data_IF_316147375913
#
_entry.id   IF_316147375913
#
_cell.length_a   1.000
_cell.length_b   1.000
_cell.length_c   1.000
_cell.angle_alpha   90.00
_cell.angle_beta   90.00
_cell.angle_gamma   90.00
#
_symmetry.space_group_name_H-M   'P 1'
#
loop_
_entity.id
_entity.type
_entity.pdbx_description
1 polymer ?
2 non-polymer ?
3 non-polymer ?
4 water ?
#
# COMPACT_ATOMS: atom_id res chain seq x y z
N UNK A 14 10.46 6.52 -10.09
CA UNK A 14 9.20 6.82 -9.39
C UNK A 14 9.22 6.20 -8.01
N UNK A 15 8.64 6.91 -7.04
CA UNK A 15 8.57 6.42 -5.68
C UNK A 15 7.16 6.34 -5.17
N UNK A 16 6.95 5.45 -4.21
CA UNK A 16 5.64 5.21 -3.60
C UNK A 16 5.80 5.35 -2.10
N UNK A 17 4.85 6.03 -1.47
CA UNK A 17 4.74 6.09 -0.02
C UNK A 17 3.52 5.30 0.41
N UNK A 18 3.66 4.51 1.47
CA UNK A 18 2.55 3.86 2.14
C UNK A 18 2.58 4.32 3.59
N UNK A 19 1.46 4.89 4.05
CA UNK A 19 1.34 5.39 5.41
C UNK A 19 0.16 4.69 6.08
N UNK A 20 0.45 4.01 7.18
CA UNK A 20 -0.57 3.30 7.96
C UNK A 20 -0.89 4.08 9.21
N UNK A 21 -2.18 4.36 9.42
CA UNK A 21 -2.71 5.09 10.56
C UNK A 21 -3.62 4.22 11.41
N UNK A 22 -3.51 4.42 12.73
CA UNK A 22 -4.31 3.68 13.73
C UNK A 22 -5.07 4.75 14.50
N UNK A 23 -6.35 5.00 14.16
CA UNK A 23 -7.11 6.03 14.88
C UNK A 23 -7.38 5.70 16.34
N UNK A 24 -7.52 6.76 17.14
CA UNK A 24 -7.98 6.60 18.52
C UNK A 24 -9.35 5.93 18.54
N UNK A 25 -9.60 5.18 19.60
CA UNK A 25 -10.86 4.45 19.67
C UNK A 25 -12.02 5.47 19.73
N UNK A 26 -13.06 5.13 18.97
CA UNK A 26 -14.21 5.99 18.78
C UNK A 26 -14.09 7.06 17.72
N UNK A 27 -12.91 7.17 17.08
CA UNK A 27 -12.66 8.22 16.08
C UNK A 27 -12.37 7.67 14.68
N UNK A 28 -12.71 6.41 14.40
CA UNK A 28 -12.40 5.84 13.10
C UNK A 28 -13.05 6.61 11.96
N UNK A 29 -14.37 6.80 12.06
CA UNK A 29 -15.09 7.44 10.97
C UNK A 29 -14.74 8.93 10.84
N UNK A 30 -14.53 9.62 11.96
CA UNK A 30 -14.08 11.01 11.94
C UNK A 30 -12.70 11.13 11.29
N UNK A 31 -11.81 10.20 11.61
CA UNK A 31 -10.48 10.18 11.02
C UNK A 31 -10.56 9.99 9.51
N UNK A 32 -11.41 9.05 9.08
CA UNK A 32 -11.57 8.81 7.65
C UNK A 32 -12.03 10.05 6.89
N UNK A 33 -12.93 10.84 7.49
CA UNK A 33 -13.39 12.08 6.87
C UNK A 33 -12.24 13.08 6.75
N UNK A 34 -11.46 13.23 7.81
CA UNK A 34 -10.34 14.19 7.81
C UNK A 34 -9.27 13.77 6.82
N UNK A 35 -8.86 12.51 6.87
CA UNK A 35 -7.77 12.07 6.01
C UNK A 35 -8.20 12.03 4.54
N UNK A 36 -9.47 11.79 4.27
CA UNK A 36 -9.96 11.85 2.90
C UNK A 36 -9.71 13.20 2.24
N UNK A 37 -9.89 14.28 3.00
CA UNK A 37 -9.60 15.63 2.47
C UNK A 37 -8.11 15.81 2.20
N UNK A 38 -7.27 15.29 3.09
CA UNK A 38 -5.81 15.36 2.89
C UNK A 38 -5.36 14.53 1.68
N UNK A 39 -5.95 13.38 1.47
CA UNK A 39 -5.65 12.53 0.32
C UNK A 39 -6.02 13.24 -0.98
N UNK A 40 -7.16 13.94 -1.00
CA UNK A 40 -7.56 14.72 -2.16
C UNK A 40 -6.56 15.85 -2.46
N UNK A 41 -6.06 16.51 -1.42
CA UNK A 41 -5.04 17.52 -1.63
C UNK A 41 -3.77 16.91 -2.22
N UNK A 42 -3.38 15.77 -1.67
CA UNK A 42 -2.17 15.09 -2.13
C UNK A 42 -2.28 14.63 -3.57
N UNK A 43 -3.43 14.07 -3.93
CA UNK A 43 -3.66 13.51 -5.25
C UNK A 43 -3.31 14.47 -6.39
N UNK A 44 -3.65 15.75 -6.21
CA UNK A 44 -3.43 16.78 -7.23
C UNK A 44 -2.27 17.70 -6.94
N UNK A 45 -1.44 17.34 -5.95
CA UNK A 45 -0.23 18.08 -5.66
C UNK A 45 0.76 17.85 -6.79
N UNK A 46 1.58 18.88 -7.17
CA UNK A 46 2.51 18.66 -8.27
C UNK A 46 3.42 17.44 -8.07
N UNK A 47 3.48 16.58 -9.09
CA UNK A 47 4.28 15.37 -9.08
C UNK A 47 3.60 14.12 -8.59
N UNK A 48 2.39 14.25 -8.03
CA UNK A 48 1.66 13.08 -7.56
C UNK A 48 0.95 12.43 -8.74
N UNK A 49 1.24 11.15 -8.95
CA UNK A 49 0.66 10.35 -10.02
C UNK A 49 -0.56 9.56 -9.60
N UNK A 50 -0.85 9.54 -8.30
CA UNK A 50 -2.05 8.87 -7.79
C UNK A 50 -2.02 8.82 -6.28
N UNK A 51 -3.20 8.86 -5.66
CA UNK A 51 -3.31 8.74 -4.21
C UNK A 51 -4.56 7.96 -3.89
N UNK A 52 -4.46 7.06 -2.92
CA UNK A 52 -5.52 6.12 -2.58
C UNK A 52 -5.67 6.05 -1.07
N UNK A 53 -6.91 6.04 -0.60
CA UNK A 53 -7.25 5.83 0.81
C UNK A 53 -7.95 4.48 0.95
N UNK A 55 -9.51 1.57 3.80
CA UNK A 55 -10.10 1.48 5.13
C UNK A 55 -10.31 0.03 5.53
N UNK A 56 -9.98 -0.30 6.78
CA UNK A 56 -10.27 -1.60 7.36
C UNK A 56 -10.77 -1.37 8.78
N UNK A 57 -12.04 -0.98 8.91
CA UNK A 57 -12.57 -0.64 10.25
C UNK A 57 -12.40 -1.72 11.30
N UNK A 58 -12.58 -2.97 10.89
CA UNK A 58 -12.51 -4.08 11.84
C UNK A 58 -11.08 -4.29 12.39
N UNK A 59 -10.07 -3.81 11.67
CA UNK A 59 -8.67 -3.84 12.11
C UNK A 59 -8.22 -2.50 12.67
N UNK A 60 -9.13 -1.53 12.77
CA UNK A 60 -8.77 -0.17 13.17
C UNK A 60 -7.57 0.37 12.40
N UNK A 61 -7.61 0.20 11.09
CA UNK A 61 -6.50 0.58 10.24
C UNK A 61 -7.00 1.39 9.05
N UNK A 62 -6.26 2.45 8.73
CA UNK A 62 -6.44 3.19 7.50
C UNK A 62 -5.07 3.31 6.85
N UNK A 63 -5.02 3.13 5.55
CA UNK A 63 -3.77 3.18 4.81
C UNK A 63 -3.92 4.15 3.65
N UNK A 64 -2.92 5.01 3.49
CA UNK A 64 -2.82 5.89 2.35
C UNK A 64 -1.61 5.47 1.53
N UNK A 66 0.50 6.80 -2.05
CA UNK A 66 0.64 7.76 -3.15
C UNK A 66 1.91 7.53 -3.92
N UNK A 67 1.81 7.85 -5.20
CA UNK A 67 2.85 7.62 -6.21
C UNK A 67 3.39 8.96 -6.67
N UNK A 68 4.70 9.03 -6.83
CA UNK A 68 5.42 10.28 -7.09
C UNK A 68 6.29 10.14 -8.32
N UNK A 69 6.19 11.13 -9.22
CA UNK A 69 7.00 11.21 -10.45
C UNK A 69 8.48 11.04 -10.22
N UNK A 70 8.96 11.73 -9.21
CA UNK A 70 10.38 11.76 -8.86
C UNK A 70 10.52 11.82 -7.34
N UNK A 71 11.68 11.43 -6.82
CA UNK A 71 11.96 11.69 -5.42
C UNK A 71 11.92 13.20 -5.07
N UNK A 72 12.30 14.07 -6.03
CA UNK A 72 12.26 15.52 -5.81
C UNK A 72 10.84 15.98 -5.50
N UNK A 73 9.89 15.48 -6.29
CA UNK A 73 8.49 15.85 -6.13
C UNK A 73 7.97 15.40 -4.78
N UNK A 74 8.28 14.16 -4.38
CA UNK A 74 7.89 13.68 -3.06
C UNK A 74 8.43 14.56 -1.96
N UNK A 75 9.72 14.87 -2.03
CA UNK A 75 10.35 15.65 -0.98
C UNK A 75 9.79 17.07 -0.89
N UNK A 76 9.46 17.66 -2.04
CA UNK A 76 8.83 18.98 -2.06
C UNK A 76 7.46 18.94 -1.35
N UNK A 77 6.70 17.87 -1.58
CA UNK A 77 5.43 17.63 -0.91
C UNK A 77 5.60 17.49 0.60
N UNK A 78 6.57 16.68 1.03
CA UNK A 78 6.76 16.46 2.46
C UNK A 78 7.17 17.74 3.19
N UNK A 79 7.98 18.56 2.53
CA UNK A 79 8.36 19.87 3.06
C UNK A 79 7.17 20.81 3.13
N UNK A 80 6.40 20.85 2.04
CA UNK A 80 5.22 21.71 1.97
C UNK A 80 4.21 21.39 3.05
N UNK A 81 3.97 20.11 3.31
CA UNK A 81 2.89 19.76 4.25
C UNK A 81 3.30 19.83 5.71
N UNK A 82 4.60 19.86 6.02
CA UNK A 82 5.10 19.59 7.37
C UNK A 82 4.48 20.47 8.44
N UNK A 83 4.29 21.75 8.13
CA UNK A 83 3.79 22.73 9.11
C UNK A 83 2.36 23.19 8.84
N UNK A 84 1.66 22.51 7.92
CA UNK A 84 0.29 22.92 7.56
C UNK A 84 -0.71 22.42 8.59
N UNK A 85 -1.62 23.30 9.01
CA UNK A 85 -2.56 22.98 10.07
C UNK A 85 -3.43 21.77 9.83
N UNK A 86 -3.93 21.62 8.61
CA UNK A 86 -4.80 20.47 8.33
C UNK A 86 -4.07 19.13 8.37
N UNK A 87 -2.83 19.07 7.89
CA UNK A 87 -2.02 17.87 8.05
C UNK A 87 -1.68 17.61 9.51
N UNK A 88 -1.35 18.67 10.25
CA UNK A 88 -1.03 18.51 11.68
C UNK A 88 -2.20 18.06 12.54
N UNK A 89 -3.41 18.40 12.12
CA UNK A 89 -4.62 18.01 12.86
C UNK A 89 -4.74 16.51 13.05
N UNK A 90 -4.18 15.71 12.15
CA UNK A 90 -4.25 14.24 12.25
C UNK A 90 -3.69 13.72 13.59
N UNK A 91 -2.68 14.41 14.12
CA UNK A 91 -2.00 13.92 15.30
C UNK A 91 -2.94 13.83 16.53
N UNK A 92 -3.98 14.69 16.59
CA UNK A 92 -4.93 14.58 17.71
C UNK A 92 -5.97 13.46 17.56
N UNK A 93 -5.95 12.72 16.44
CA UNK A 93 -6.87 11.60 16.21
C UNK A 93 -6.17 10.24 16.21
N UNK A 94 -4.84 10.20 16.30
CA UNK A 94 -3.99 8.99 16.19
C UNK A 94 -3.73 8.35 17.54
N UNK A 95 -3.81 7.02 17.63
CA UNK A 95 -3.46 6.33 18.87
C UNK A 95 -1.96 6.20 19.02
N UNK A 96 -1.25 5.98 17.92
CA UNK A 96 0.21 5.87 17.87
C UNK A 96 0.68 6.61 16.64
N UNK A 97 1.99 6.82 16.53
CA UNK A 97 2.57 7.49 15.35
C UNK A 97 2.28 6.67 14.11
N UNK A 98 2.09 7.38 13.00
CA UNK A 98 1.87 6.73 11.72
C UNK A 98 3.13 5.95 11.30
N UNK A 99 2.92 4.85 10.60
CA UNK A 99 3.97 4.05 9.99
C UNK A 99 4.11 4.52 8.55
N UNK A 100 5.19 5.23 8.26
CA UNK A 100 5.48 5.85 6.97
C UNK A 100 6.64 5.11 6.32
N UNK A 101 6.43 4.55 5.13
CA UNK A 101 7.48 3.85 4.40
C UNK A 101 7.52 4.27 2.95
N UNK A 102 8.74 4.40 2.43
CA UNK A 102 8.96 4.81 1.03
C UNK A 102 9.53 3.60 0.27
N UNK A 103 9.14 3.49 -0.99
CA UNK A 103 9.53 2.41 -1.87
C UNK A 103 9.88 2.92 -3.25
N UNK A 104 10.65 2.13 -3.98
CA UNK A 104 10.81 2.32 -5.41
C UNK A 104 9.68 1.63 -6.14
N UNK A 105 9.06 2.32 -7.09
CA UNK A 105 8.05 1.69 -7.94
C UNK A 105 8.75 0.88 -9.03
N UNK A 106 8.50 -0.42 -9.08
CA UNK A 106 9.08 -1.28 -10.09
C UNK A 106 8.35 -1.11 -11.41
N UNK B 14 -15.31 -1.16 -4.30
CA UNK B 14 -13.98 -1.53 -4.78
C UNK B 14 -13.13 -1.91 -3.59
N UNK B 15 -12.28 -2.92 -3.79
CA UNK B 15 -11.39 -3.41 -2.73
C UNK B 15 -9.96 -3.31 -3.16
N UNK B 16 -9.08 -3.21 -2.17
CA UNK B 16 -7.64 -3.15 -2.38
C UNK B 16 -7.00 -4.22 -1.54
N UNK B 17 -6.01 -4.91 -2.11
CA UNK B 17 -5.16 -5.83 -1.38
C UNK B 17 -3.75 -5.25 -1.33
N UNK B 18 -3.12 -5.35 -0.16
CA UNK B 18 -1.72 -5.04 0.04
C UNK B 18 -1.05 -6.30 0.57
N UNK B 19 -0.01 -6.78 -0.11
CA UNK B 19 0.70 -7.99 0.27
C UNK B 19 2.18 -7.64 0.46
N UNK B 20 2.70 -7.90 1.66
CA UNK B 20 4.09 -7.62 1.99
C UNK B 20 4.87 -8.92 2.03
N UNK B 21 5.97 -8.97 1.28
CA UNK B 21 6.84 -10.13 1.17
C UNK B 21 8.24 -9.81 1.72
N UNK B 22 8.82 -10.80 2.40
CA UNK B 22 10.16 -10.73 2.99
C UNK B 22 10.99 -11.84 2.35
N UNK B 23 11.81 -11.51 1.34
CA UNK B 23 12.61 -12.56 0.71
C UNK B 23 13.67 -13.18 1.61
N UNK B 24 13.98 -14.45 1.32
CA UNK B 24 15.14 -15.11 1.94
C UNK B 24 16.39 -14.33 1.64
N UNK B 25 17.36 -14.45 2.54
CA UNK B 25 18.70 -13.86 2.43
C UNK B 25 19.31 -14.20 1.10
N UNK B 26 19.81 -13.23 0.34
CA UNK B 26 20.42 -13.47 -0.95
C UNK B 26 19.47 -13.59 -2.12
N UNK B 27 18.16 -13.53 -1.89
CA UNK B 27 17.17 -13.74 -2.97
C UNK B 27 16.32 -12.52 -3.26
N UNK B 28 16.70 -11.33 -2.82
CA UNK B 28 15.86 -10.15 -3.04
C UNK B 28 15.62 -9.86 -4.51
N UNK B 29 16.71 -9.77 -5.27
CA UNK B 29 16.59 -9.43 -6.69
C UNK B 29 15.93 -10.54 -7.50
N UNK B 30 16.23 -11.79 -7.18
CA UNK B 30 15.54 -12.91 -7.83
C UNK B 30 14.05 -12.89 -7.55
N UNK B 31 13.67 -12.60 -6.31
CA UNK B 31 12.27 -12.54 -5.99
C UNK B 31 11.58 -11.37 -6.70
N UNK B 32 12.25 -10.22 -6.80
CA UNK B 32 11.69 -9.08 -7.53
C UNK B 32 11.36 -9.45 -8.98
N UNK B 33 12.26 -10.22 -9.62
CA UNK B 33 12.04 -10.67 -11.00
C UNK B 33 10.82 -11.61 -11.09
N UNK B 34 10.75 -12.56 -10.17
CA UNK B 34 9.67 -13.53 -10.12
C UNK B 34 8.31 -12.85 -9.88
N UNK B 35 8.26 -12.03 -8.85
CA UNK B 35 7.01 -11.40 -8.47
C UNK B 35 6.57 -10.35 -9.48
N UNK B 36 7.50 -9.73 -10.20
CA UNK B 36 7.11 -8.79 -11.24
C UNK B 36 6.24 -9.44 -12.29
N UNK B 37 6.59 -10.67 -12.68
CA UNK B 37 5.75 -11.42 -13.62
C UNK B 37 4.38 -11.72 -13.01
N UNK B 38 4.33 -12.15 -11.77
CA UNK B 38 3.05 -12.41 -11.09
C UNK B 38 2.18 -11.17 -11.00
N UNK B 39 2.81 -10.00 -10.78
CA UNK B 39 2.08 -8.74 -10.76
C UNK B 39 1.47 -8.42 -12.13
N UNK B 40 2.20 -8.72 -13.20
CA UNK B 40 1.67 -8.55 -14.56
C UNK B 40 0.47 -9.48 -14.80
N UNK B 41 0.58 -10.73 -14.34
CA UNK B 41 -0.52 -11.69 -14.47
C UNK B 41 -1.76 -11.22 -13.71
N UNK B 42 -1.54 -10.62 -12.55
CA UNK B 42 -2.61 -10.06 -11.73
C UNK B 42 -3.25 -8.85 -12.41
N UNK B 43 -2.42 -7.95 -12.93
CA UNK B 43 -2.88 -6.76 -13.65
C UNK B 43 -3.83 -7.11 -14.80
N UNK B 44 -3.58 -8.25 -15.41
CA UNK B 44 -4.36 -8.74 -16.55
C UNK B 44 -5.60 -9.54 -16.17
N UNK B 45 -5.82 -9.78 -14.88
CA UNK B 45 -6.98 -10.56 -14.48
C UNK B 45 -8.23 -9.68 -14.63
N UNK B 46 -9.33 -10.22 -15.21
CA UNK B 46 -10.54 -9.38 -15.36
C UNK B 46 -11.05 -8.82 -14.04
N UNK B 47 -11.24 -7.51 -14.00
CA UNK B 47 -11.67 -6.82 -12.80
C UNK B 47 -10.55 -6.21 -11.97
N UNK B 48 -9.29 -6.49 -12.32
CA UNK B 48 -8.18 -5.80 -11.69
C UNK B 48 -8.05 -4.42 -12.31
N UNK B 49 -8.22 -3.38 -11.51
CA UNK B 49 -8.12 -1.99 -11.97
C UNK B 49 -6.69 -1.44 -11.94
N UNK B 50 -5.76 -2.15 -11.30
CA UNK B 50 -4.38 -1.75 -11.28
C UNK B 50 -3.60 -2.62 -10.34
N UNK B 51 -2.32 -2.78 -10.63
CA UNK B 51 -1.42 -3.53 -9.78
C UNK B 51 -0.06 -2.87 -9.78
N UNK B 52 0.57 -2.85 -8.62
CA UNK B 52 1.81 -2.11 -8.40
C UNK B 52 2.76 -2.96 -7.57
N UNK B 53 4.05 -2.95 -7.95
CA UNK B 53 5.12 -3.60 -7.20
C UNK B 53 6.06 -2.52 -6.67
N UNK B 55 9.47 -1.76 -4.08
CA UNK B 55 10.69 -2.38 -3.60
C UNK B 55 11.39 -1.50 -2.57
N UNK B 56 11.85 -2.12 -1.50
CA UNK B 56 12.69 -1.46 -0.49
C UNK B 56 13.82 -2.42 -0.13
N UNK B 57 14.85 -2.53 -1.00
CA UNK B 57 15.92 -3.49 -0.74
C UNK B 57 16.57 -3.36 0.65
N UNK B 58 16.76 -2.14 1.11
CA UNK B 58 17.43 -1.91 2.38
C UNK B 58 16.63 -2.38 3.59
N UNK B 59 15.30 -2.51 3.43
CA UNK B 59 14.42 -3.06 4.45
C UNK B 59 14.08 -4.53 4.21
N UNK B 60 14.63 -5.11 3.15
CA UNK B 60 14.29 -6.46 2.70
C UNK B 60 12.78 -6.65 2.58
N UNK B 61 12.14 -5.68 1.93
CA UNK B 61 10.69 -5.69 1.83
C UNK B 61 10.29 -5.44 0.39
N UNK B 62 9.30 -6.20 -0.07
CA UNK B 62 8.62 -5.94 -1.34
C UNK B 62 7.13 -5.92 -1.02
N UNK B 63 6.41 -4.98 -1.61
CA UNK B 63 4.97 -4.81 -1.39
C UNK B 63 4.27 -4.79 -2.73
N UNK B 64 3.20 -5.59 -2.83
CA UNK B 64 2.33 -5.55 -3.99
C UNK B 64 0.99 -4.98 -3.56
N UNK B 66 -2.96 -4.19 -5.27
CA UNK B 66 -3.85 -4.25 -6.42
C UNK B 66 -5.26 -3.83 -6.04
N UNK B 67 -5.93 -3.25 -7.02
CA UNK B 67 -7.27 -2.66 -6.88
C UNK B 67 -8.23 -3.50 -7.68
N UNK B 68 -9.41 -3.75 -7.11
CA UNK B 68 -10.40 -4.66 -7.67
C UNK B 68 -11.73 -3.97 -7.85
N UNK B 69 -12.34 -4.14 -9.03
CA UNK B 69 -13.59 -3.48 -9.34
C UNK B 69 -14.74 -3.96 -8.44
N UNK B 70 -14.71 -5.24 -8.08
CA UNK B 70 -15.69 -5.84 -7.23
C UNK B 70 -15.00 -6.87 -6.33
N UNK B 71 -15.62 -7.18 -5.19
CA UNK B 71 -15.17 -8.32 -4.41
C UNK B 71 -15.22 -9.64 -5.18
N UNK B 72 -16.18 -9.76 -6.11
CA UNK B 72 -16.36 -10.92 -7.01
C UNK B 72 -15.08 -11.20 -7.77
N UNK B 73 -14.55 -10.14 -8.37
CA UNK B 73 -13.36 -10.24 -9.20
C UNK B 73 -12.16 -10.65 -8.35
N UNK B 74 -11.98 -10.01 -7.18
CA UNK B 74 -10.89 -10.37 -6.29
C UNK B 74 -10.96 -11.85 -5.92
N UNK B 75 -12.15 -12.30 -5.52
CA UNK B 75 -12.28 -13.67 -5.05
C UNK B 75 -12.04 -14.68 -6.16
N UNK B 76 -12.49 -14.35 -7.37
CA UNK B 76 -12.21 -15.19 -8.54
C UNK B 76 -10.70 -15.31 -8.76
N UNK B 77 -10.00 -14.19 -8.66
CA UNK B 77 -8.54 -14.16 -8.78
C UNK B 77 -7.84 -15.02 -7.71
N UNK B 78 -8.26 -14.88 -6.46
CA UNK B 78 -7.63 -15.62 -5.37
C UNK B 78 -7.83 -17.13 -5.53
N UNK B 79 -9.02 -17.53 -6.01
CA UNK B 79 -9.32 -18.93 -6.28
C UNK B 79 -8.49 -19.44 -7.46
N UNK B 80 -8.41 -18.64 -8.51
CA UNK B 80 -7.67 -19.01 -9.72
C UNK B 80 -6.19 -19.22 -9.45
N UNK B 81 -5.60 -18.36 -8.64
CA UNK B 81 -4.16 -18.42 -8.43
C UNK B 81 -3.73 -19.46 -7.40
N UNK B 82 -4.66 -19.93 -6.56
CA UNK B 82 -4.32 -20.68 -5.34
C UNK B 82 -3.46 -21.91 -5.59
N UNK B 83 -3.77 -22.63 -6.66
CA UNK B 83 -3.07 -23.87 -7.00
C UNK B 83 -2.13 -23.75 -8.19
N UNK B 84 -1.90 -22.53 -8.68
CA UNK B 84 -1.03 -22.36 -9.85
C UNK B 84 0.43 -22.46 -9.45
N UNK B 85 1.19 -23.23 -10.23
CA UNK B 85 2.62 -23.38 -9.99
C UNK B 85 3.40 -22.08 -9.97
N UNK B 86 3.06 -21.16 -10.87
CA UNK B 86 3.79 -19.88 -10.92
C UNK B 86 3.64 -19.06 -9.65
N UNK B 87 2.41 -18.92 -9.14
CA UNK B 87 2.18 -18.22 -7.89
C UNK B 87 2.76 -18.96 -6.70
N UNK B 88 2.67 -20.28 -6.72
CA UNK B 88 3.19 -21.09 -5.61
C UNK B 88 4.72 -21.08 -5.51
N UNK B 89 5.41 -20.78 -6.61
CA UNK B 89 6.87 -20.70 -6.62
C UNK B 89 7.42 -19.69 -5.61
N UNK B 90 6.64 -18.66 -5.22
CA UNK B 90 7.05 -17.68 -4.20
C UNK B 90 7.51 -18.32 -2.90
N UNK B 91 6.94 -19.48 -2.55
CA UNK B 91 7.31 -20.19 -1.32
C UNK B 91 8.78 -20.61 -1.24
N UNK B 92 9.42 -20.79 -2.38
CA UNK B 92 10.85 -21.13 -2.43
C UNK B 92 11.75 -19.91 -2.24
N UNK B 93 11.18 -18.70 -2.19
CA UNK B 93 11.94 -17.47 -2.12
C UNK B 93 11.72 -16.65 -0.83
N UNK B 94 10.68 -16.97 -0.04
CA UNK B 94 10.36 -16.10 1.08
C UNK B 94 10.73 -16.69 2.44
N UNK B 95 11.09 -15.78 3.35
CA UNK B 95 11.57 -16.19 4.67
C UNK B 95 10.44 -16.52 5.61
N UNK B 96 9.32 -15.79 5.49
CA UNK B 96 8.12 -15.99 6.30
C UNK B 96 6.93 -15.84 5.38
N UNK B 97 5.76 -16.24 5.87
CA UNK B 97 4.54 -16.12 5.08
C UNK B 97 4.27 -14.65 4.73
N UNK B 98 3.72 -14.45 3.54
CA UNK B 98 3.31 -13.11 3.11
C UNK B 98 2.25 -12.54 4.06
N UNK B 99 2.31 -11.23 4.29
CA UNK B 99 1.31 -10.48 5.08
C UNK B 99 0.31 -9.94 4.06
N UNK B 100 -0.89 -10.52 4.05
CA UNK B 100 -1.93 -10.23 3.07
C UNK B 100 -3.06 -9.52 3.79
N UNK B 101 -3.42 -8.31 3.36
CA UNK B 101 -4.50 -7.54 3.99
C UNK B 101 -5.41 -6.95 2.93
N UNK B 102 -6.72 -6.96 3.20
CA UNK B 102 -7.74 -6.45 2.31
C UNK B 102 -8.36 -5.18 2.93
N UNK B 103 -8.72 -4.23 2.08
CA UNK B 103 -9.26 -2.95 2.46
C UNK B 103 -10.39 -2.55 1.55
N UNK B 104 -11.24 -1.67 2.05
CA UNK B 104 -12.19 -0.97 1.20
C UNK B 104 -11.51 0.26 0.62
N UNK B 105 -11.66 0.49 -0.68
CA UNK B 105 -11.17 1.71 -1.31
C UNK B 105 -12.17 2.82 -1.02
N UNK B 106 -11.72 3.91 -0.41
CA UNK B 106 -12.57 5.04 -0.09
C UNK B 106 -12.75 5.90 -1.33
#
# INVERSE_FOLDING_TARGET
GXTESDRDQEASXREVVIVKSTPQRGKFNAFAELVGKLVSETRDFPGCLGAYLXLAPERNEQVVXHIWETPDALEAYLTWRADRGDFLEINEYLEVEQDFKTYQLA
GXTESDRDQEASXREVVIVKSTPQRGKFNAFAELVGKLVSETRDFPGCLGAYLXLAPERNEQVVXHIWETPDALEAYLTWRADRGDFLEINEYLEVEQDFKTYQLA
#
